data_IF_623541465250
#
_entry.id   IF_623541465250
#
_cell.length_a   1.000
_cell.length_b   1.000
_cell.length_c   1.000
_cell.angle_alpha   90.00
_cell.angle_beta   90.00
_cell.angle_gamma   90.00
#
_symmetry.space_group_name_H-M   'P 1'
#
loop_
_entity.id
_entity.type
_entity.pdbx_description
1 polymer ?
#
# COMPACT_ATOMS: atom_id res chain seq x y z
N UNK A 1 -24.51 -9.22 12.26
CA UNK A 1 -23.78 -8.92 11.09
C UNK A 1 -22.77 -7.43 11.33
N UNK A 2 -23.63 -6.32 11.55
CA UNK A 2 -22.75 -4.97 11.96
C UNK A 2 -21.69 -4.72 12.83
N UNK A 3 -21.53 -5.86 13.91
CA UNK A 3 -20.63 -5.62 14.93
C UNK A 3 -19.47 -6.49 14.47
N UNK A 4 -19.25 -7.01 13.84
CA UNK A 4 -18.38 -8.05 13.01
C UNK A 4 -18.29 -6.93 12.13
N UNK A 5 -18.56 -6.40 11.18
CA UNK A 5 -18.44 -5.37 10.36
C UNK A 5 -17.21 -4.30 10.92
N UNK A 6 -17.97 -3.95 12.13
CA UNK A 6 -17.63 -2.75 12.37
C UNK A 6 -15.89 -3.27 13.27
N UNK A 7 -15.93 -4.34 14.23
CA UNK A 7 -14.61 -4.86 14.25
C UNK A 7 -13.94 -4.89 13.38
N UNK A 8 -13.79 -5.16 12.46
CA UNK A 8 -12.93 -5.74 10.94
C UNK A 8 -12.10 -3.58 10.39
N UNK A 9 -13.64 -2.98 10.68
CA UNK A 9 -13.20 -1.64 10.13
C UNK A 9 -12.47 -0.87 11.40
N UNK A 10 -12.19 -1.60 13.17
CA UNK A 10 -11.99 -0.96 14.12
C UNK A 10 -10.43 -1.75 13.86
N UNK A 11 -10.34 -3.00 13.41
CA UNK A 11 -8.64 -3.52 12.92
C UNK A 11 -8.15 -2.85 11.89
N UNK A 12 -8.57 -2.61 10.63
CA UNK A 12 -7.83 -1.78 9.80
C UNK A 12 -7.61 -0.59 10.01
N UNK A 13 -8.54 0.50 10.67
CA UNK A 13 -8.26 1.62 11.97
C UNK A 13 -6.57 1.81 12.04
N UNK A 14 -6.98 0.84 13.15
CA UNK A 14 -5.77 0.67 13.93
C UNK A 14 -4.22 0.42 13.25
N UNK A 15 -4.60 0.17 12.32
CA UNK A 15 -3.02 -0.11 11.72
C UNK A 15 -2.88 1.29 10.97
N UNK A 16 -3.32 1.87 10.00
CA UNK A 16 -3.12 3.25 10.13
C UNK A 16 -2.71 4.53 10.99
N UNK A 17 -2.35 4.06 12.22
CA UNK A 17 -2.28 5.09 13.30
C UNK A 17 -0.39 4.02 13.36
N UNK A 18 0.12 3.29 13.03
CA UNK A 18 1.51 2.45 13.43
C UNK A 18 2.17 3.26 12.27
N UNK A 19 3.06 4.00 12.69
CA UNK A 19 4.20 4.62 12.17
C UNK A 19 5.45 3.64 11.42
N UNK A 20 5.47 1.96 12.29
CA UNK A 20 6.07 1.40 12.04
C UNK A 20 5.27 0.21 11.70
N UNK A 21 5.33 -0.84 10.42
CA UNK A 21 4.90 -1.95 10.16
C UNK A 21 5.26 -3.26 10.67
N UNK A 22 4.80 -3.91 11.47
CA UNK A 22 5.34 -5.26 11.40
C UNK A 22 5.36 -6.14 10.70
N UNK A 23 6.43 -7.25 10.57
CA UNK A 23 6.98 -7.69 9.72
C UNK A 23 5.35 -8.70 8.67
N UNK A 24 5.93 -8.71 7.50
CA UNK A 24 4.88 -9.28 6.64
C UNK A 24 4.26 -10.76 6.80
N UNK A 25 4.84 -11.85 7.09
CA UNK A 25 4.90 -12.86 7.76
C UNK A 25 4.03 -12.73 8.77
N UNK A 26 4.12 -11.71 9.79
CA UNK A 26 3.38 -12.08 10.97
C UNK A 26 1.99 -11.44 10.77
N UNK A 27 1.62 -10.42 9.89
CA UNK A 27 0.73 -9.57 9.42
C UNK A 27 -0.13 -10.58 8.51
N UNK A 28 0.21 -12.03 7.70
CA UNK A 28 -0.48 -12.41 6.88
C UNK A 28 -0.76 -13.70 7.30
N UNK A 29 0.17 -14.63 8.36
CA UNK A 29 -0.22 -15.54 8.80
C UNK A 29 -1.25 -15.35 10.21
N UNK A 30 -1.38 -14.36 10.56
CA UNK A 30 -1.86 -13.88 11.70
C UNK A 30 -3.15 -13.70 11.52
N UNK A 31 -3.29 -12.88 9.99
CA UNK A 31 -4.94 -13.09 9.84
C UNK A 31 -5.34 -13.83 9.12
N UNK A 32 -4.66 -14.58 8.84
CA UNK A 32 -4.93 -16.35 8.19
C UNK A 32 -5.83 -16.45 9.36
N UNK A 33 -4.80 -17.13 10.09
CA UNK A 33 -5.23 -17.92 11.25
C UNK A 33 -6.24 -17.54 12.24
N UNK A 34 -7.00 -15.71 11.83
CA UNK A 34 -7.38 -15.18 13.12
C UNK A 34 -9.02 -15.63 11.90
N UNK A 35 -8.99 -16.04 10.60
CA UNK A 35 -10.00 -16.14 9.88
C UNK A 35 -9.99 -17.29 10.16
N UNK A 36 -9.39 -18.41 10.10
CA UNK A 36 -9.87 -19.81 10.07
C UNK A 36 -10.41 -19.97 12.05
N UNK A 37 -10.00 -18.93 12.94
CA UNK A 37 -10.26 -19.48 13.66
C UNK A 37 -11.88 -19.05 14.15
N UNK A 38 -12.34 -17.31 13.15
CA UNK A 38 -13.39 -17.02 12.94
C UNK A 38 -14.35 -18.26 12.44
N UNK A 39 -14.25 -18.58 11.01
CA UNK A 39 -15.19 -19.76 10.75
C UNK A 39 -15.06 -21.20 11.71
N UNK A 40 -14.27 -21.67 12.19
CA UNK A 40 -14.40 -22.42 13.54
C UNK A 40 -15.52 -21.96 14.73
N UNK A 41 -15.11 -21.02 15.19
CA UNK A 41 -16.09 -20.31 16.03
C UNK A 41 -17.44 -20.00 15.76
N UNK A 42 -17.27 -20.03 14.63
CA UNK A 42 -18.95 -19.58 13.91
C UNK A 42 -19.67 -20.86 13.35
N UNK A 43 -18.90 -21.70 12.99
CA UNK A 43 -19.18 -22.66 12.67
C UNK A 43 -19.48 -24.14 14.50
N UNK A 44 -19.27 -23.49 15.50
CA UNK A 44 -19.58 -23.75 16.96
C UNK A 44 -20.76 -23.94 17.31
N UNK A 45 -21.71 -25.01 17.21
CA UNK A 45 -22.79 -24.75 18.36
C UNK A 45 -22.59 -24.81 19.62
N UNK A 46 -21.65 -25.03 20.22
CA UNK A 46 -20.77 -25.55 21.76
C UNK A 46 -21.21 -24.37 22.35
N UNK A 47 -20.82 -23.48 22.11
CA UNK A 47 -20.98 -21.85 23.00
C UNK A 47 -21.68 -21.12 23.33
N UNK A 48 -22.03 -20.29 24.05
CA UNK A 48 -22.91 -19.13 24.57
C UNK A 48 -23.32 -18.37 23.64
N UNK A 49 -24.25 -17.85 23.31
CA UNK A 49 -24.32 -17.46 22.23
C UNK A 49 -23.67 -15.50 22.19
N UNK A 50 -23.95 -15.25 23.09
CA UNK A 50 -22.75 -13.90 23.94
C UNK A 50 -21.26 -14.08 23.53
N UNK A 51 -20.85 -15.30 24.08
CA UNK A 51 -19.65 -16.02 23.72
C UNK A 51 -19.15 -15.90 22.52
N UNK A 52 -20.07 -16.32 21.49
CA UNK A 52 -19.35 -16.53 20.18
C UNK A 52 -19.92 -15.14 19.43
N UNK A 53 -20.51 -14.45 19.60
CA UNK A 53 -20.25 -13.06 19.13
C UNK A 53 -19.17 -12.30 19.88
N UNK A 54 -18.65 -12.30 21.18
CA UNK A 54 -17.78 -11.64 20.97
C UNK A 54 -16.21 -12.32 20.78
N UNK A 55 -16.38 -13.66 20.73
CA UNK A 55 -14.99 -14.02 19.98
C UNK A 55 -15.19 -14.14 18.67
N UNK A 56 -16.00 -13.67 17.55
CA UNK A 56 -16.23 -13.47 16.46
C UNK A 56 -15.97 -11.73 15.91
N UNK A 57 -16.30 -10.95 17.03
CA UNK A 57 -16.18 -9.91 17.22
C UNK A 57 -14.32 -9.56 16.86
N UNK A 58 -13.82 -10.01 18.41
CA UNK A 58 -12.40 -9.85 18.31
C UNK A 58 -11.31 -10.63 17.15
N UNK A 59 -11.83 -11.54 16.65
CA UNK A 59 -11.37 -12.80 15.74
C UNK A 59 -11.29 -11.37 14.10
N UNK A 60 -12.35 -10.70 14.60
CA UNK A 60 -12.66 -9.77 12.92
C UNK A 60 -11.87 -8.50 13.05
N UNK A 61 -11.62 -8.37 14.53
CA UNK A 61 -10.47 -7.10 14.30
C UNK A 61 -9.07 -7.82 13.81
N UNK A 62 -8.66 -9.05 14.54
CA UNK A 62 -7.45 -10.22 14.39
C UNK A 62 -7.36 -9.99 12.74
N UNK A 63 -8.71 -10.14 12.00
CA UNK A 63 -8.63 -10.17 10.48
C UNK A 63 -8.38 -9.32 9.96
N UNK A 64 -8.82 -8.07 10.62
CA UNK A 64 -8.97 -6.36 9.80
C UNK A 64 -7.30 -6.28 9.85
N UNK A 65 -6.61 -5.84 10.82
CA UNK A 65 -5.32 -5.72 11.63
C UNK A 65 -4.47 -6.50 10.32
N UNK A 66 -4.50 -7.53 10.46
CA UNK A 66 -3.38 -8.84 9.33
C UNK A 66 -3.95 -8.27 7.87
N UNK A 67 -4.74 -8.35 7.57
CA UNK A 67 -5.06 -8.02 5.69
C UNK A 67 -4.73 -6.54 5.85
N UNK A 68 -5.24 -5.51 6.56
CA UNK A 68 -4.44 -4.19 7.12
C UNK A 68 -3.04 -4.04 6.75
N UNK A 69 -2.32 -4.22 7.29
CA UNK A 69 -0.64 -5.30 7.80
C UNK A 69 -0.65 -5.57 6.14
N UNK A 70 -0.66 -6.56 5.35
CA UNK A 70 -0.36 -7.49 4.44
C UNK A 70 -0.42 -6.45 3.33
N UNK A 71 -1.43 -5.97 3.22
CA UNK A 71 -2.03 -4.73 2.19
C UNK A 71 -1.14 -3.59 2.27
N UNK A 72 -0.62 -3.11 3.39
CA UNK A 72 0.25 -2.10 3.48
C UNK A 72 1.29 -1.78 2.76
N UNK A 73 2.15 -3.30 3.71
CA UNK A 73 3.72 -3.68 3.16
C UNK A 73 3.29 -4.07 1.62
N UNK A 74 2.40 -4.59 1.07
CA UNK A 74 3.10 -4.23 -0.07
C UNK A 74 2.95 -3.38 -1.13
N UNK A 75 2.45 -2.36 -1.11
CA UNK A 75 2.88 -0.47 -0.75
C UNK A 75 3.88 -0.38 -0.41
N UNK A 76 4.22 -0.37 0.40
CA UNK A 76 5.60 -0.31 1.05
C UNK A 76 6.52 -0.95 0.50
N UNK A 77 6.53 -1.46 -0.21
CA UNK A 77 7.55 -2.68 -0.90
C UNK A 77 7.87 -2.18 -2.67
N UNK A 78 6.54 -1.43 -3.11
CA UNK A 78 6.66 -0.59 -3.97
C UNK A 78 7.08 0.81 -3.98
N UNK A 79 7.30 1.41 -2.47
CA UNK A 79 8.02 2.56 -2.03
C UNK A 79 9.88 2.85 -2.84
N UNK A 80 9.78 3.79 -3.47
CA UNK A 80 11.56 4.33 -3.60
C UNK A 80 12.16 4.15 -2.39
N UNK A 81 13.06 3.07 -2.20
CA UNK A 81 14.54 3.31 -1.04
C UNK A 81 14.59 4.40 -0.54
N UNK A 82 14.67 4.38 0.72
CA UNK A 82 14.92 5.42 1.53
C UNK A 82 16.41 6.09 1.47
N UNK A 83 17.27 4.63 1.17
CA UNK A 83 18.60 5.50 0.69
C UNK A 83 18.52 5.93 -0.39
N UNK A 84 17.94 6.19 -1.42
CA UNK A 84 17.93 6.74 -2.67
C UNK A 84 17.00 8.10 -2.44
N UNK A 85 16.50 8.15 -1.10
CA UNK A 85 15.62 9.79 -0.83
C UNK A 85 17.55 10.92 -1.16
N UNK A 86 16.98 11.96 -1.46
CA UNK A 86 17.56 12.82 -1.87
C UNK A 86 19.05 12.57 -2.88
N UNK A 87 19.14 11.37 -3.03
CA UNK A 87 20.03 11.13 -4.09
C UNK A 87 19.81 11.67 -5.73
N UNK A 88 21.25 12.10 -6.28
CA UNK A 88 21.03 12.43 -7.88
C UNK A 88 20.73 11.52 -8.50
N UNK A 89 20.08 10.86 -9.25
CA UNK A 89 20.01 9.62 -9.90
C UNK A 89 19.47 9.90 -11.49
N UNK A 90 20.58 9.35 -12.27
CA UNK A 90 20.13 9.67 -13.44
C UNK A 90 19.88 7.93 -13.93
N UNK A 91 18.68 8.55 -14.63
CA UNK A 91 17.41 7.87 -14.85
C UNK A 91 16.66 7.41 -16.37
N UNK A 92 17.05 6.14 -17.44
CA UNK A 92 16.79 5.84 -18.46
C UNK A 92 14.80 5.38 -18.41
N UNK A 93 14.79 5.79 -19.09
CA UNK A 93 13.07 5.02 -19.26
C UNK A 93 12.43 5.59 -20.15
N UNK A 94 10.67 5.21 -20.05
CA UNK A 94 9.59 6.13 -21.32
C UNK A 94 8.78 6.31 -20.32
N UNK A 95 8.66 7.66 -20.94
CA UNK A 95 6.93 8.82 -20.48
C UNK A 95 6.02 7.62 -20.67
N UNK A 96 5.30 7.39 -20.22
CA UNK A 96 4.07 5.97 -19.76
C UNK A 96 2.59 6.96 -19.97
N UNK A 97 2.59 8.18 -19.55
CA UNK A 97 1.44 8.86 -19.61
C UNK A 97 1.01 10.86 -20.24
N UNK A 98 0.21 11.30 -20.24
CA UNK A 98 0.14 12.55 -20.55
C UNK A 98 0.85 12.97 -19.24
N UNK A 99 1.54 14.04 -19.54
CA UNK A 99 1.60 15.18 -18.43
C UNK A 99 0.16 15.91 -17.81
N UNK A 100 0.41 16.35 -16.60
CA UNK A 100 -0.56 17.00 -16.01
C UNK A 100 0.53 18.54 -15.09
N UNK A 101 -0.32 19.39 -15.63
CA UNK A 101 0.33 20.36 -15.38
C UNK A 101 -0.31 20.47 -13.98
N UNK A 102 0.77 21.24 -12.36
CA UNK A 102 -0.06 21.48 -11.46
C UNK A 102 -0.22 22.70 -10.90
N UNK A 103 0.40 23.58 -11.70
CA UNK A 103 0.65 25.38 -11.39
C UNK A 103 1.94 25.30 -11.04
N UNK A 104 2.74 24.43 -10.32
CA UNK A 104 4.01 24.68 -9.82
C UNK A 104 5.51 23.39 -10.34
N UNK A 105 4.99 23.13 -11.83
CA UNK A 105 5.78 22.39 -12.53
C UNK A 105 4.71 20.79 -13.30
N UNK A 106 4.95 20.47 -13.98
CA UNK A 106 4.97 18.88 -14.65
C UNK A 106 5.19 17.96 -14.53
N UNK A 107 4.14 17.26 -13.98
CA UNK A 107 3.70 16.03 -13.19
C UNK A 107 3.75 14.73 -14.69
N UNK A 108 4.41 13.81 -14.58
CA UNK A 108 4.27 12.35 -15.63
C UNK A 108 4.48 11.46 -15.24
N UNK A 109 3.91 10.07 -15.41
CA UNK A 109 4.33 8.93 -14.78
C UNK A 109 5.15 8.28 -15.82
N UNK A 110 6.56 7.99 -15.35
CA UNK A 110 7.63 7.23 -15.87
C UNK A 110 8.06 5.86 -15.71
N UNK A 111 8.52 5.13 -16.03
CA UNK A 111 8.61 3.81 -16.42
C UNK A 111 10.15 4.26 -16.53
N UNK A 112 10.83 3.08 -15.68
CA UNK A 112 12.25 3.16 -15.26
C UNK A 112 12.61 1.74 -15.99
N UNK A 113 13.50 1.33 -16.94
CA UNK A 113 14.26 1.11 -17.69
C UNK A 113 15.08 -0.24 -16.42
N UNK A 114 14.56 -1.05 -16.21
CA UNK A 114 15.12 -1.70 -14.85
C UNK A 114 16.47 -2.39 -15.43
N UNK A 115 16.98 -2.72 -16.71
CA UNK A 115 17.87 -3.25 -16.93
C UNK A 115 19.24 -2.11 -16.74
N UNK A 116 18.93 -1.16 -16.37
CA UNK A 116 20.27 -0.04 -16.15
C UNK A 116 20.20 0.42 -14.64
N UNK A 117 19.04 0.11 -13.95
CA UNK A 117 18.56 0.52 -12.49
C UNK A 117 18.11 -0.11 -11.74
N UNK A 118 18.95 -1.04 -11.26
CA UNK A 118 18.53 -1.94 -9.94
C UNK A 118 18.35 -1.35 -8.96
N UNK A 119 16.82 -1.33 -8.31
CA UNK A 119 16.43 -0.74 -6.94
C UNK A 119 15.76 0.28 -6.73
N UNK A 120 15.05 0.78 -8.49
CA UNK A 120 14.23 1.60 -8.50
C UNK A 120 12.95 0.71 -8.62
N UNK A 121 11.92 1.69 -8.44
CA UNK A 121 10.88 1.20 -8.49
C UNK A 121 10.13 1.16 -9.88
N UNK A 122 9.47 0.41 -10.92
CA UNK A 122 9.30 0.24 -11.89
C UNK A 122 8.83 1.56 -12.70
N UNK A 123 7.86 2.14 -11.85
CA UNK A 123 7.00 2.99 -12.17
C UNK A 123 7.14 4.66 -11.29
N UNK A 124 7.40 5.59 -11.49
CA UNK A 124 7.76 6.60 -10.65
C UNK A 124 6.76 7.81 -11.26
N UNK A 125 6.50 8.93 -10.15
CA UNK A 125 6.03 9.89 -10.64
C UNK A 125 6.96 11.23 -10.76
N UNK A 126 7.40 11.12 -11.85
CA UNK A 126 8.42 12.23 -11.84
C UNK A 126 7.62 14.39 -11.84
N UNK A 127 8.01 15.22 -11.34
CA UNK A 127 7.82 15.86 -11.03
C UNK A 127 8.86 17.31 -12.03
N UNK A 128 9.02 17.42 -12.76
CA UNK A 128 9.88 18.42 -13.58
C UNK A 128 9.20 20.20 -12.94
N UNK A 129 10.63 20.56 -12.09
CA UNK A 129 9.69 21.85 -12.02
C UNK A 129 10.47 23.45 -12.51
N UNK A 130 11.42 23.16 -13.35
CA UNK A 130 12.12 24.52 -14.08
C UNK A 130 11.98 24.12 -15.34
N UNK A 131 10.66 24.63 -16.34
CA UNK A 131 10.81 24.84 -17.66
C UNK A 131 10.98 26.15 -18.52
N UNK A 132 12.08 25.73 -19.14
CA UNK A 132 12.48 27.10 -20.07
C UNK A 132 12.00 26.14 -21.10
N UNK A 133 10.76 26.36 -22.14
CA UNK A 133 10.20 26.10 -23.39
C UNK A 133 11.47 26.78 -24.36
N UNK A 134 12.28 26.35 -24.70
CA UNK A 134 12.80 27.02 -26.02
C UNK A 134 11.88 25.98 -27.22
N UNK A 135 11.11 26.86 -27.78
CA UNK A 135 10.67 26.44 -29.09
C UNK A 135 11.04 26.41 -30.10
N UNK A 136 12.11 25.78 -30.47
CA UNK A 136 13.30 25.88 -31.85
C UNK A 136 12.24 25.37 -32.64
N UNK A 137 11.53 26.48 -33.76
CA UNK A 137 10.82 26.49 -34.87
C UNK A 137 11.51 26.00 -36.30
N UNK A 138 11.78 25.42 -36.70
CA UNK A 138 12.56 25.01 -37.53
C UNK A 138 11.75 25.96 -39.00
N UNK A 139 12.49 27.23 -39.15
CA UNK A 139 12.24 28.14 -39.53
C UNK A 139 12.47 27.31 -41.51
N UNK A 140 11.56 27.68 -42.64
CA UNK A 140 11.62 27.25 -43.88
C UNK A 140 12.39 27.66 -44.18
#
# INVERSE_FOLDING_TARGET
MRLILCGFAAGCWSVQQLTTLPAVGACAGGGAAALLLLVVVAATTAMPPWTRLALCVLLAVAVGIGWAGWRAQRRLAERLSPAQEGATLSVTGLVSGLTVDTGQGVRFPFLVDRGRHAGLPPRLLLTWRSFTVTVRLKRP
#
